data_IF_185585011449
#
_entry.id   IF_185585011449
#
_cell.length_a   1.000
_cell.length_b   1.000
_cell.length_c   1.000
_cell.angle_alpha   90.00
_cell.angle_beta   90.00
_cell.angle_gamma   90.00
#
_symmetry.space_group_name_H-M   'P 1'
#
loop_
_entity.id
_entity.type
_entity.pdbx_description
1 polymer ?
#
# COMPACT_ATOMS: atom_id res chain seq x y z
N UNK A 1 -15.66 -18.26 -2.10
CA UNK A 1 -13.54 -18.22 -2.05
C UNK A 1 -13.59 -18.86 -3.28
N UNK A 2 -12.39 -18.00 -4.00
CA UNK A 2 -12.03 -17.93 -5.45
C UNK A 2 -10.45 -19.09 -5.86
N UNK A 3 -10.67 -20.12 -5.11
CA UNK A 3 -9.53 -21.15 -5.86
C UNK A 3 -8.12 -20.63 -5.24
N UNK A 4 -8.25 -19.45 -4.70
CA UNK A 4 -6.33 -19.27 -4.28
C UNK A 4 -5.74 -20.18 -3.19
N UNK A 5 -4.82 -20.61 -3.23
CA UNK A 5 -4.09 -21.76 -2.21
C UNK A 5 -2.90 -20.50 -2.00
N UNK A 6 -1.95 -20.67 -0.48
CA UNK A 6 -1.27 -20.14 0.09
C UNK A 6 -1.49 -18.37 0.13
N UNK A 7 -2.86 -18.44 0.53
CA UNK A 7 -3.07 -16.51 0.25
C UNK A 7 -3.35 -16.73 2.02
N UNK A 8 -2.32 -16.61 2.58
CA UNK A 8 -2.04 -16.38 4.07
C UNK A 8 -2.67 -14.71 4.57
N UNK A 9 -2.33 -14.32 5.48
CA UNK A 9 -2.94 -13.30 5.63
C UNK A 9 -1.67 -12.24 5.94
N UNK A 10 -0.61 -12.58 6.45
CA UNK A 10 0.59 -12.09 6.39
C UNK A 10 1.04 -11.97 4.55
N UNK A 11 0.73 -13.11 3.21
CA UNK A 11 0.94 -12.48 2.45
C UNK A 11 0.35 -11.71 1.83
N UNK A 12 -0.88 -11.69 1.91
CA UNK A 12 -1.78 -10.80 1.49
C UNK A 12 -1.55 -9.35 1.73
N UNK A 13 -1.48 -9.08 3.30
CA UNK A 13 -0.68 -8.08 3.24
C UNK A 13 0.75 -7.43 2.84
N UNK A 14 1.84 -8.52 2.56
CA UNK A 14 2.89 -8.02 1.89
C UNK A 14 2.52 -8.27 0.53
N UNK A 15 1.28 -8.64 -0.05
CA UNK A 15 1.34 -8.21 -1.67
C UNK A 15 0.54 -6.69 -1.50
N UNK A 16 -0.19 -6.44 -0.95
CA UNK A 16 -0.51 -5.28 -0.33
C UNK A 16 0.25 -3.84 -0.92
N UNK A 17 1.68 -4.00 0.45
CA UNK A 17 2.37 -3.19 0.19
C UNK A 17 3.22 -3.05 -1.06
N UNK A 18 3.62 -4.41 -1.74
CA UNK A 18 4.04 -4.09 -3.07
C UNK A 18 3.77 -3.61 -3.97
N UNK A 19 2.61 -3.57 -4.04
CA UNK A 19 1.68 -3.46 -5.17
C UNK A 19 0.87 -2.07 -5.26
N UNK A 20 1.44 -1.40 -4.25
CA UNK A 20 1.13 -0.02 -3.89
C UNK A 20 -0.26 0.08 -3.26
N UNK A 21 -1.14 -1.22 -2.93
CA UNK A 21 -2.46 -0.64 -2.67
C UNK A 21 -2.91 -0.46 -1.03
N UNK A 22 -1.33 -0.61 -0.13
CA UNK A 22 -1.27 0.08 1.04
C UNK A 22 -0.15 1.19 0.88
N UNK A 23 0.32 2.24 1.83
CA UNK A 23 1.42 2.86 1.78
C UNK A 23 1.76 3.12 3.02
N UNK A 24 2.75 1.95 3.63
CA UNK A 24 3.46 1.63 5.02
C UNK A 24 5.04 1.93 4.51
N UNK A 25 5.32 2.93 3.96
CA UNK A 25 6.56 3.77 4.50
C UNK A 25 6.53 4.17 5.30
N UNK A 26 7.90 4.59 6.33
CA UNK A 26 8.26 4.86 7.27
C UNK A 26 8.48 6.23 7.33
N UNK A 27 7.79 7.15 7.70
CA UNK A 27 7.98 8.70 7.67
C UNK A 27 9.16 9.15 7.37
N UNK A 28 10.48 8.34 7.56
CA UNK A 28 11.72 8.75 7.29
C UNK A 28 12.13 8.41 5.86
N UNK A 29 11.18 7.59 5.35
CA UNK A 29 11.51 7.63 3.72
C UNK A 29 11.64 8.26 3.42
N UNK A 30 12.46 8.69 2.01
CA UNK A 30 12.63 9.89 1.20
C UNK A 30 11.92 9.77 0.21
N UNK A 31 10.69 8.71 0.55
CA UNK A 31 9.34 8.92 -0.74
C UNK A 31 8.27 8.91 -0.32
N UNK A 32 8.23 9.13 1.64
CA UNK A 32 7.18 9.36 2.16
C UNK A 32 6.51 10.42 1.72
N UNK A 33 6.91 11.29 1.84
CA UNK A 33 6.12 12.68 1.53
C UNK A 33 5.69 12.60 0.04
N UNK A 34 6.51 12.31 -1.18
CA UNK A 34 5.85 12.00 -2.79
C UNK A 34 4.73 11.22 -2.50
N UNK A 35 4.87 10.11 -1.75
CA UNK A 35 3.11 8.61 -1.88
C UNK A 35 2.48 9.39 -1.72
N UNK A 36 2.75 10.04 -0.13
CA UNK A 36 1.36 10.62 0.52
C UNK A 36 0.94 12.16 -0.31
N UNK A 37 1.87 12.54 -0.77
CA UNK A 37 0.86 13.67 -1.19
C UNK A 37 0.32 13.18 -2.93
N UNK A 38 0.81 12.24 -3.60
CA UNK A 38 0.43 10.85 -4.64
C UNK A 38 -1.26 10.60 -4.27
N UNK A 39 -0.99 10.11 -2.86
CA UNK A 39 -2.52 9.73 -2.73
C UNK A 39 -3.45 10.58 -2.29
N UNK A 40 -3.19 11.67 -1.37
CA UNK A 40 -3.77 12.85 -1.09
C UNK A 40 -4.76 13.10 -2.76
N UNK A 41 -3.45 13.66 -3.66
CA UNK A 41 -4.38 13.99 -5.14
C UNK A 41 -5.22 12.80 -5.82
N UNK A 42 -5.05 12.04 -5.42
CA UNK A 42 -6.05 10.81 -6.12
C UNK A 42 -7.10 10.85 -5.19
N UNK A 43 -7.21 10.86 -4.56
CA UNK A 43 -8.42 10.16 -3.50
C UNK A 43 -9.39 12.27 -3.06
N UNK A 44 -8.93 13.06 -3.63
CA UNK A 44 -9.04 14.03 -3.74
C UNK A 44 -9.50 14.91 -1.85
N UNK A 45 -8.94 14.40 -0.98
CA UNK A 45 -8.37 14.64 0.28
C UNK A 45 -8.13 15.88 0.51
N UNK A 46 -8.46 17.28 0.39
CA UNK A 46 -8.19 18.79 0.36
C UNK A 46 -7.44 18.77 2.08
#
# INVERSE_FOLDING_TARGET
>A
KRGFKFVGPTIIYSFMQAVGMTNDHTTDCFRYEEINHSIKNSVNIK
#
